data_IF_318386197220
#
_entry.id   IF_318386197220
#
_cell.length_a   1.000
_cell.length_b   1.000
_cell.length_c   1.000
_cell.angle_alpha   90.00
_cell.angle_beta   90.00
_cell.angle_gamma   90.00
#
_symmetry.space_group_name_H-M   'P 1'
#
loop_
_entity.id
_entity.type
_entity.pdbx_description
1 polymer ?
#
# COMPACT_ATOMS: atom_id res chain seq x y z
N UNK A 1 -0.74 31.99 25.86
CA UNK A 1 -1.84 31.73 24.80
C UNK A 1 -1.12 30.31 24.12
N UNK A 2 -1.72 28.76 24.85
CA UNK A 2 -1.76 27.56 24.68
C UNK A 2 -2.17 27.48 23.44
N UNK A 3 -1.21 26.97 22.05
CA UNK A 3 -2.04 26.88 20.64
C UNK A 3 -2.97 25.32 20.93
N UNK A 4 -4.13 25.72 20.19
CA UNK A 4 -4.68 24.48 20.52
C UNK A 4 -4.44 23.44 19.56
N UNK A 5 -4.00 22.24 19.91
CA UNK A 5 -3.08 20.99 19.28
C UNK A 5 -4.41 20.92 18.08
N UNK A 6 -3.56 21.30 16.75
CA UNK A 6 -4.65 20.93 15.67
C UNK A 6 -4.17 19.42 15.88
N UNK A 7 -5.18 18.77 15.51
CA UNK A 7 -5.76 17.41 15.34
C UNK A 7 -4.87 16.67 14.24
N UNK A 8 -3.46 15.91 14.35
CA UNK A 8 -2.70 15.40 13.31
C UNK A 8 -3.43 14.30 12.36
N UNK A 9 -3.21 15.02 11.20
CA UNK A 9 -3.69 13.92 10.07
C UNK A 9 -3.52 12.25 10.41
N UNK A 10 -4.89 11.54 10.12
CA UNK A 10 -4.78 9.83 9.74
C UNK A 10 -4.39 9.44 8.86
N UNK A 11 -3.40 8.78 8.67
CA UNK A 11 -3.08 8.47 7.65
C UNK A 11 -2.90 6.94 7.48
N UNK A 12 -3.20 6.24 6.73
CA UNK A 12 -2.59 5.06 6.34
C UNK A 12 -1.88 4.94 4.99
N UNK A 13 -0.91 3.25 5.02
CA UNK A 13 0.19 2.93 4.20
C UNK A 13 -0.50 1.54 3.67
N UNK A 14 -0.63 1.63 2.39
CA UNK A 14 -1.62 0.05 2.23
C UNK A 14 -0.17 -0.32 0.72
N UNK A 15 -0.05 -1.59 0.85
CA UNK A 15 0.84 -2.61 0.00
C UNK A 15 0.20 -4.26 -0.54
N UNK A 16 -0.57 -3.44 -2.19
CA UNK A 16 -1.08 -4.71 -2.96
C UNK A 16 -0.10 -5.44 -3.52
N UNK A 17 -0.24 -6.06 -4.90
CA UNK A 17 0.55 -6.95 -5.49
C UNK A 17 1.64 -5.51 -6.11
N UNK A 18 3.01 -5.42 -5.36
CA UNK A 18 3.93 -5.06 -5.90
C UNK A 18 5.79 -5.23 -5.34
N UNK A 19 6.50 -4.30 -5.17
CA UNK A 19 7.65 -5.04 -5.05
C UNK A 19 7.90 -4.16 -3.59
N UNK A 20 6.75 -4.08 -2.59
CA UNK A 20 6.97 -2.89 -1.46
C UNK A 20 7.97 -1.72 -1.46
N UNK A 21 8.37 -1.62 -2.38
CA UNK A 21 9.70 -0.85 -2.71
C UNK A 21 9.36 0.58 -2.13
N UNK A 22 8.18 1.36 -2.75
CA UNK A 22 7.66 2.51 -2.46
C UNK A 22 7.49 2.78 -1.30
N UNK A 23 6.88 1.71 -0.40
CA UNK A 23 6.91 1.62 1.05
C UNK A 23 8.08 1.62 1.42
N UNK A 24 8.80 0.51 1.78
CA UNK A 24 10.24 0.14 1.70
C UNK A 24 11.00 1.79 1.99
N UNK A 25 10.89 2.66 0.76
CA UNK A 25 11.70 3.83 0.32
C UNK A 25 11.47 4.46 1.92
N UNK A 26 10.09 4.79 2.20
CA UNK A 26 9.38 5.49 3.10
C UNK A 26 10.06 4.85 4.46
N UNK A 27 10.37 3.88 4.52
CA UNK A 27 11.03 3.74 6.00
C UNK A 27 12.18 3.87 5.83
N UNK A 28 13.30 4.21 4.53
CA UNK A 28 14.59 4.05 4.42
C UNK A 28 14.72 6.07 4.80
N UNK A 29 13.93 6.77 4.83
CA UNK A 29 14.18 8.20 4.76
C UNK A 29 14.41 8.39 6.23
N UNK A 30 15.43 7.53 7.04
CA UNK A 30 15.96 8.09 8.64
C UNK A 30 15.86 9.04 9.34
N UNK A 31 15.93 10.17 8.88
CA UNK A 31 15.56 11.32 9.71
C UNK A 31 13.49 12.10 9.77
N UNK A 32 14.05 11.73 7.96
CA UNK A 32 12.60 12.52 7.65
C UNK A 32 11.43 11.71 8.34
N UNK A 33 11.80 10.37 8.19
CA UNK A 33 10.85 9.73 8.75
C UNK A 33 10.45 9.68 9.96
N UNK A 34 10.96 10.12 11.47
CA UNK A 34 10.84 10.59 12.41
C UNK A 34 9.86 11.85 12.32
N UNK A 35 9.86 12.61 11.58
CA UNK A 35 9.47 13.80 11.16
C UNK A 35 8.18 13.65 10.71
N UNK A 36 8.08 12.74 9.70
CA UNK A 36 6.91 12.45 9.45
C UNK A 36 5.43 11.68 10.31
N UNK A 37 6.62 10.68 11.30
CA UNK A 37 5.77 9.83 11.99
C UNK A 37 5.03 10.92 13.59
N UNK A 38 6.04 12.16 13.62
CA UNK A 38 5.94 13.09 14.23
C UNK A 38 4.43 13.96 14.01
N UNK A 39 5.10 14.47 12.46
CA UNK A 39 4.15 15.20 11.76
C UNK A 39 2.32 14.56 11.48
N UNK A 40 1.75 13.46 11.26
CA UNK A 40 0.76 12.62 10.96
C UNK A 40 0.64 11.37 12.06
N UNK A 41 -0.34 10.95 12.28
CA UNK A 41 -0.96 9.99 12.74
C UNK A 41 -1.28 8.55 12.32
N UNK A 42 -0.24 7.72 12.19
CA UNK A 42 -0.19 6.71 11.32
C UNK A 42 -1.03 5.63 11.88
N UNK A 43 -2.20 5.58 10.85
CA UNK A 43 -3.33 4.59 11.90
C UNK A 43 -2.81 2.69 11.34
N UNK A 44 -2.38 2.93 10.06
CA UNK A 44 -1.94 1.60 9.17
C UNK A 44 -0.62 1.84 8.48
N UNK A 45 0.14 0.98 8.87
CA UNK A 45 1.55 0.77 7.59
C UNK A 45 1.93 -0.67 8.25
N UNK A 46 1.73 -1.66 7.51
CA UNK A 46 1.83 -3.16 8.12
C UNK A 46 3.48 -3.50 8.32
N UNK A 47 4.12 -3.12 7.39
CA UNK A 47 5.77 -3.08 7.13
C UNK A 47 6.47 -2.00 8.20
N UNK A 48 5.88 -1.45 8.96
CA UNK A 48 6.25 -0.45 10.35
C UNK A 48 5.76 -0.72 11.34
N UNK A 49 4.94 -1.11 12.01
CA UNK A 49 4.19 -1.31 13.00
C UNK A 49 2.85 -2.26 12.71
N UNK A 50 2.63 -3.50 14.11
CA UNK A 50 1.80 -4.28 14.70
C UNK A 50 -0.05 -3.87 14.65
N UNK A 51 0.30 -2.53 15.14
CA UNK A 51 -0.92 -2.12 15.91
C UNK A 51 -1.59 -0.93 14.71
N UNK A 52 -1.98 -1.85 13.95
CA UNK A 52 -2.42 -1.23 12.49
C UNK A 52 -4.30 -1.06 13.37
N UNK A 53 -4.62 -0.17 12.89
CA UNK A 53 -6.21 0.37 13.10
C UNK A 53 -6.88 0.54 11.93
N UNK A 54 -8.09 -0.17 11.35
CA UNK A 54 -9.00 0.09 10.34
C UNK A 54 -9.84 1.29 10.59
N UNK A 55 -9.68 2.30 10.54
CA UNK A 55 -10.46 3.64 10.90
C UNK A 55 -10.69 4.68 9.67
N UNK A 56 -11.16 5.16 9.95
CA UNK A 56 -11.17 6.40 9.13
C UNK A 56 -9.83 7.45 8.87
N UNK A 57 -9.62 7.66 7.78
CA UNK A 57 -8.28 8.54 7.55
C UNK A 57 -8.64 9.69 6.72
N UNK A 58 -7.60 10.51 6.83
CA UNK A 58 -7.75 11.75 5.85
C UNK A 58 -6.85 11.47 4.89
N UNK A 59 -5.97 10.77 4.96
CA UNK A 59 -5.00 10.04 3.50
C UNK A 59 -4.96 8.63 3.20
N UNK A 60 -5.08 7.71 2.67
CA UNK A 60 -4.60 6.70 2.27
C UNK A 60 -3.44 6.68 1.21
N UNK A 61 -2.49 6.34 1.15
CA UNK A 61 -1.20 6.02 0.60
C UNK A 61 -1.39 4.35 -0.11
N UNK A 62 -1.50 4.66 -1.28
CA UNK A 62 -1.71 2.50 -1.80
C UNK A 62 -0.57 2.59 -2.87
N UNK A 63 0.46 1.18 -2.70
CA UNK A 63 1.23 1.08 -3.29
C UNK A 63 0.71 0.05 -3.90
N UNK A 64 1.58 -0.53 -5.21
CA UNK A 64 1.08 -2.30 -5.86
C UNK A 64 0.17 -1.82 -6.73
N UNK A 65 0.35 -2.91 -7.74
CA UNK A 65 -1.01 -2.97 -8.60
C UNK A 65 -2.09 -4.15 -7.52
N UNK A 66 -3.55 -3.57 -8.46
CA UNK A 66 -4.41 -4.63 -8.07
C UNK A 66 -4.25 -6.24 -9.18
N UNK A 67 -4.21 -6.87 -8.50
CA UNK A 67 -3.47 -8.47 -8.96
C UNK A 67 -4.61 -9.01 -8.88
N UNK A 68 -5.72 -9.36 -7.80
CA UNK A 68 -5.93 -10.31 -7.15
C UNK A 68 -8.49 -9.49 -6.82
N UNK A 69 -8.94 -10.54 -6.72
CA UNK A 69 -9.95 -9.96 -6.30
C UNK A 69 -9.93 -9.14 -4.94
N UNK A 70 -9.48 -9.94 -4.05
CA UNK A 70 -9.10 -9.29 -2.84
C UNK A 70 -8.59 -8.29 -2.48
N UNK A 71 -7.84 -7.92 -3.34
CA UNK A 71 -6.85 -6.57 -3.24
C UNK A 71 -8.04 -5.64 -3.97
N UNK A 72 -8.99 -5.94 -4.63
CA UNK A 72 -9.45 -5.45 -5.32
C UNK A 72 -11.26 -5.04 -4.26
N UNK A 73 -11.50 -5.94 -3.58
CA UNK A 73 -12.13 -6.12 -2.02
C UNK A 73 -11.24 -4.77 -1.00
N UNK A 74 -10.01 -4.99 -0.60
CA UNK A 74 -9.45 -4.24 -0.23
C UNK A 74 -9.16 -2.52 -0.29
N UNK A 75 -9.15 -2.26 -1.36
CA UNK A 75 -8.95 -1.28 -2.07
C UNK A 75 -10.43 -0.39 -2.37
N UNK A 76 -11.06 -0.97 -2.36
CA UNK A 76 -12.71 -0.68 -2.04
C UNK A 76 -12.63 -0.18 -0.98
N UNK A 77 -12.73 -0.98 0.18
CA UNK A 77 -12.69 -0.97 1.59
C UNK A 77 -11.59 0.35 2.24
N UNK A 78 -10.40 0.62 1.89
CA UNK A 78 -9.55 1.90 2.06
C UNK A 78 -10.17 3.20 1.35
N UNK A 79 -11.28 2.71 0.14
CA UNK A 79 -11.91 3.84 -0.58
C UNK A 79 -12.51 4.36 -0.13
N UNK A 80 -13.52 3.34 1.02
CA UNK A 80 -15.05 4.19 1.96
C UNK A 80 -14.12 4.69 3.10
N UNK A 81 -13.30 4.37 3.23
CA UNK A 81 -12.39 4.76 4.94
C UNK A 81 -11.85 6.35 4.39
N UNK A 82 -11.15 6.06 3.50
CA UNK A 82 -10.36 7.00 3.32
C UNK A 82 -10.85 8.63 2.51
N UNK A 83 -10.84 9.79 3.09
CA UNK A 83 -11.02 11.15 2.27
C UNK A 83 -10.50 11.22 0.97
N UNK A 84 -9.30 11.10 1.15
CA UNK A 84 -8.28 10.85 -0.23
C UNK A 84 -7.89 9.61 -0.55
N UNK A 85 -7.29 9.06 -1.31
CA UNK A 85 -6.69 7.53 -1.68
C UNK A 85 -5.54 8.39 -2.61
N UNK A 86 -4.12 7.98 -2.77
CA UNK A 86 -2.93 8.41 -3.11
C UNK A 86 -2.35 7.16 -3.96
N UNK A 87 -2.38 6.99 -4.99
CA UNK A 87 -1.51 5.97 -5.33
C UNK A 87 -0.38 6.71 -5.60
N UNK A 88 0.54 5.55 -4.94
CA UNK A 88 2.41 5.72 -4.96
C UNK A 88 3.06 4.87 -5.66
N UNK A 89 3.76 4.83 -6.53
CA UNK A 89 4.71 4.25 -7.57
C UNK A 89 4.28 4.13 -8.97
N UNK A 90 4.63 3.48 -9.46
CA UNK A 90 4.64 3.20 -11.12
C UNK A 90 3.70 2.08 -10.59
N UNK A 91 3.21 1.19 -10.23
CA UNK A 91 2.59 -0.12 -9.95
C UNK A 91 1.47 0.44 -9.56
N UNK A 92 0.94 1.10 -8.98
CA UNK A 92 -0.41 1.93 -8.64
C UNK A 92 -0.96 2.59 -9.32
N UNK A 93 -0.09 3.45 -10.40
CA UNK A 93 -0.49 3.92 -10.93
C UNK A 93 -0.66 3.46 -12.72
N UNK A 94 0.24 2.81 -13.25
CA UNK A 94 0.41 2.09 -14.15
C UNK A 94 -0.07 0.29 -14.58
N UNK A 95 0.00 -0.48 -13.50
CA UNK A 95 0.32 -1.69 -13.10
C UNK A 95 1.54 -2.39 -13.34
N UNK A 96 2.70 -1.24 -13.63
CA UNK A 96 4.40 -1.65 -13.18
C UNK A 96 4.74 -2.55 -14.36
N UNK A 97 5.62 -3.57 -13.68
CA UNK A 97 5.59 -4.89 -14.46
C UNK A 97 4.82 -5.79 -14.32
N UNK A 98 4.41 -6.14 -13.36
CA UNK A 98 3.27 -7.03 -13.68
C UNK A 98 2.39 -6.75 -14.86
N UNK A 99 2.13 -5.80 -15.57
CA UNK A 99 0.76 -5.47 -16.35
C UNK A 99 1.80 -5.76 -17.78
N UNK A 100 3.42 -5.87 -17.78
CA UNK A 100 4.07 -6.62 -18.88
C UNK A 100 3.50 -8.31 -18.91
N UNK A 101 3.09 -8.44 -18.18
CA UNK A 101 2.86 -10.46 -17.70
C UNK A 101 1.52 -11.05 -18.05
N UNK A 102 0.19 -10.05 -19.01
CA UNK A 102 -0.68 -10.61 -18.58
C UNK A 102 -1.26 -11.63 -19.40
N UNK A 103 -0.67 -12.25 -20.58
CA UNK A 103 -0.60 -13.21 -21.33
C UNK A 103 -1.06 -14.08 -20.79
N UNK A 104 -2.03 -14.72 -21.31
CA UNK A 104 -2.83 -16.19 -20.37
C UNK A 104 -1.94 -17.13 -20.44
N UNK A 105 -1.51 -17.74 -21.72
CA UNK A 105 -0.66 -18.78 -22.22
C UNK A 105 0.74 -18.57 -21.47
N UNK A 106 1.25 -17.70 -21.08
CA UNK A 106 2.69 -17.27 -20.68
C UNK A 106 2.51 -17.64 -19.12
N UNK A 107 1.25 -16.84 -18.32
CA UNK A 107 1.11 -17.21 -17.12
C UNK A 107 0.66 -18.42 -16.67
N UNK A 108 -0.14 -19.30 -17.81
CA UNK A 108 -0.25 -20.67 -16.98
C UNK A 108 1.06 -21.69 -17.48
N UNK A 109 2.27 -21.48 -18.17
CA UNK A 109 2.86 -21.59 -18.53
C UNK A 109 4.25 -21.89 -17.14
N UNK A 110 4.13 -20.33 -16.72
CA UNK A 110 5.12 -19.84 -15.58
C UNK A 110 4.26 -20.65 -14.32
N UNK A 111 2.95 -20.66 -14.25
CA UNK A 111 2.28 -21.54 -13.15
C UNK A 111 2.61 -23.04 -12.75
N UNK A 112 2.80 -23.84 -14.30
CA UNK A 112 3.19 -24.96 -14.15
C UNK A 112 4.38 -24.98 -13.33
N UNK A 113 4.99 -23.99 -14.29
CA UNK A 113 6.61 -24.15 -13.95
C UNK A 113 6.74 -24.07 -12.28
N UNK A 114 6.76 -23.58 -11.59
CA UNK A 114 6.26 -23.24 -10.48
C UNK A 114 6.26 -24.11 -9.38
N UNK A 115 4.47 -24.84 -10.00
CA UNK A 115 4.14 -25.76 -9.16
C UNK A 115 3.87 -27.09 -9.49
N UNK A 116 4.12 -27.26 -10.50
CA UNK A 116 4.15 -28.78 -10.90
C UNK A 116 4.99 -30.24 -9.95
N UNK A 117 5.65 -29.72 -9.36
CA UNK A 117 6.32 -30.65 -8.80
C UNK A 117 5.50 -30.58 -6.93
N UNK A 118 4.00 -30.28 -6.67
CA UNK A 118 3.23 -30.68 -6.15
C UNK A 118 2.49 -32.00 -6.22
N UNK A 119 2.53 -32.65 -7.29
CA UNK A 119 1.95 -33.53 -7.21
C UNK A 119 2.67 -35.24 -8.21
#
# INVERSE_FOLDING_TARGET
>A
MEKGSKEKLKIGIYELTGCAGDALLILDCEQELIDMFKAADIQSFLMAKSDNIDGELDVAFVEGSVSTEREKEELLDIRKRAKTVVAIGICSCFGGIQAAFLDKKDWEKNFKKVYRCLH
#
